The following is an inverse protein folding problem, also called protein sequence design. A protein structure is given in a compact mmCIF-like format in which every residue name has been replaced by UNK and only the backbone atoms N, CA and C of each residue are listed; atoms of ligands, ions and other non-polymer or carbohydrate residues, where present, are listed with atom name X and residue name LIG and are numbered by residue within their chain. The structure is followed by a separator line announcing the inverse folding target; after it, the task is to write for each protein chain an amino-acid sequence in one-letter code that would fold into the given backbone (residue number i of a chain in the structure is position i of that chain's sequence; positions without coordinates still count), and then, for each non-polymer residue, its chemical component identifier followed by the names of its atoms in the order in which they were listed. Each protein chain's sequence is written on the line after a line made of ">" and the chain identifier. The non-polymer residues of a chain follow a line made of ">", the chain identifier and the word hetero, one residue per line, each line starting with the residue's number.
data_IF_407975621290
#
_entry.id   IF_407975621290
#
_cell.length_a   1.000
_cell.length_b   1.000
_cell.length_c   1.000
_cell.angle_alpha   90.00
_cell.angle_beta   90.00
_cell.angle_gamma   90.00
#
_symmetry.space_group_name_H-M   'P 1'
#
loop_
_entity.id
_entity.type
_entity.pdbx_description
1 polymer ?
#
# COMPACT_ATOMS: atom_id res chain seq x y z
N UNK A 1 17.38 24.35 -8.82
CA UNK A 1 16.25 23.66 -9.12
C UNK A 1 16.39 22.40 -8.33
N UNK A 2 15.21 22.32 -7.06
CA UNK A 2 15.13 21.58 -6.87
C UNK A 2 14.32 20.32 -6.80
N UNK A 3 14.99 19.04 -7.33
CA UNK A 3 14.44 17.82 -7.78
C UNK A 3 14.07 17.36 -6.13
N UNK A 4 13.34 17.51 -5.46
CA UNK A 4 13.07 16.88 -4.43
C UNK A 4 12.00 16.04 -4.48
N UNK A 5 12.64 15.04 -5.16
CA UNK A 5 11.84 13.48 -5.70
C UNK A 5 11.03 12.96 -4.83
N UNK A 6 9.61 12.98 -5.35
CA UNK A 6 8.39 13.35 -4.78
C UNK A 6 8.85 11.50 -3.42
N UNK A 7 9.22 11.23 -2.31
CA UNK A 7 9.32 9.85 -1.89
C UNK A 7 7.69 10.05 -0.86
N UNK A 8 7.02 10.19 -1.80
CA UNK A 8 5.39 9.77 -1.05
C UNK A 8 4.80 8.51 -1.38
N UNK A 9 4.38 7.57 -0.36
CA UNK A 9 3.53 7.10 -0.19
C UNK A 9 2.59 7.33 -0.97
N UNK A 10 2.09 6.26 -2.15
CA UNK A 10 1.05 6.50 -3.06
C UNK A 10 -0.36 6.09 -2.48
N UNK A 11 -0.05 4.91 -1.69
CA UNK A 11 -1.53 4.43 -0.91
C UNK A 11 -1.74 5.86 0.42
N UNK A 12 -1.13 6.47 0.94
CA UNK A 12 -1.52 7.01 2.24
C UNK A 12 -0.91 8.70 1.96
N UNK A 13 -0.67 8.96 1.03
CA UNK A 13 0.17 10.02 0.78
C UNK A 13 1.23 11.02 1.79
N UNK A 14 1.39 10.11 2.35
CA UNK A 14 2.91 10.54 3.66
C UNK A 14 4.10 10.11 2.81
N UNK A 15 5.40 11.37 3.45
CA UNK A 15 6.49 10.91 2.93
C UNK A 15 6.69 9.41 3.80
N UNK A 16 7.65 8.99 2.68
CA UNK A 16 8.35 7.93 2.80
C UNK A 16 9.12 7.68 3.91
N UNK A 17 9.09 6.72 4.72
CA UNK A 17 10.28 6.54 5.79
C UNK A 17 10.22 5.42 6.07
N UNK A 18 11.57 4.90 5.77
CA UNK A 18 12.39 3.31 6.34
C UNK A 18 11.99 2.92 7.66
N UNK A 19 11.02 1.71 7.51
CA UNK A 19 10.34 0.64 6.60
C UNK A 19 9.89 1.08 5.29
N UNK A 20 9.97 0.72 4.32
CA UNK A 20 9.08 0.67 3.12
C UNK A 20 9.43 -0.05 2.09
N UNK A 21 8.73 -1.11 1.25
CA UNK A 21 8.43 -2.00 0.39
C UNK A 21 8.06 -1.43 -0.76
N UNK A 22 8.30 -2.24 -1.88
CA UNK A 22 7.87 -2.36 -3.37
C UNK A 22 6.25 -3.34 -3.17
N UNK A 23 5.28 -2.37 -3.59
CA UNK A 23 4.17 -3.62 -3.55
C UNK A 23 3.91 -3.83 -4.92
N UNK A 24 3.58 -4.91 -5.70
CA UNK A 24 3.34 -5.33 -6.79
C UNK A 24 1.76 -5.30 -6.57
N UNK A 25 1.46 -4.34 -7.20
CA UNK A 25 -0.63 -4.11 -7.28
C UNK A 25 -0.81 -5.35 -8.17
N UNK A 26 -0.25 -6.16 -8.91
CA UNK A 26 -0.42 -7.70 -9.90
C UNK A 26 0.36 -8.10 -9.40
N UNK A 27 -0.12 -9.51 -8.49
CA UNK A 27 0.69 -10.64 -8.06
C UNK A 27 1.43 -11.27 -9.56
N UNK A 28 2.90 -11.56 -8.98
CA UNK A 28 4.07 -11.99 -9.81
C UNK A 28 3.14 -13.06 -10.10
N UNK A 29 2.70 -14.24 -9.33
CA UNK A 29 2.22 -15.09 -9.86
C UNK A 29 1.18 -15.56 -10.98
N UNK A 30 0.69 -14.52 -11.22
CA UNK A 30 -0.72 -14.20 -11.68
C UNK A 30 -0.21 -13.65 -13.04
N UNK A 31 1.23 -13.53 -13.48
CA UNK A 31 1.47 -12.45 -14.85
C UNK A 31 2.07 -11.20 -14.38
N UNK A 32 2.58 -10.74 -13.34
CA UNK A 32 2.86 -9.46 -12.69
C UNK A 32 4.14 -9.07 -12.70
N UNK A 33 4.85 -10.20 -13.74
CA UNK A 33 6.42 -10.05 -14.40
C UNK A 33 6.37 -8.63 -15.11
N UNK A 34 6.81 -7.67 -14.73
CA UNK A 34 6.84 -6.01 -15.47
C UNK A 34 5.89 -5.26 -15.58
N UNK A 35 4.77 -5.81 -14.00
CA UNK A 35 3.93 -4.38 -14.42
C UNK A 35 4.79 -3.45 -13.19
N UNK A 36 3.90 -2.33 -12.94
CA UNK A 36 4.03 -1.04 -12.07
C UNK A 36 4.18 -1.32 -10.96
N UNK A 37 4.96 -1.36 -10.18
CA UNK A 37 5.32 -1.27 -9.35
C UNK A 37 5.22 -0.05 -8.15
N UNK A 38 4.58 0.15 -6.64
CA UNK A 38 4.61 1.19 -6.01
C UNK A 38 5.23 1.28 -5.09
N UNK A 39 6.14 1.97 -4.46
CA UNK A 39 6.75 2.28 -3.38
C UNK A 39 5.69 2.34 -1.93
N UNK A 40 5.66 1.79 -0.95
CA UNK A 40 4.05 1.91 0.00
C UNK A 40 4.99 2.27 1.60
N UNK A 41 5.02 2.29 2.23
CA UNK A 41 5.45 1.96 3.96
C UNK A 41 5.20 0.77 3.98
N UNK A 42 5.95 0.17 4.43
CA UNK A 42 5.79 -1.43 5.32
C UNK A 42 4.52 -1.58 5.71
N UNK A 43 3.64 -0.78 6.39
CA UNK A 43 2.66 -0.82 7.29
C UNK A 43 1.38 -0.82 6.91
N UNK A 44 1.70 0.50 5.31
CA UNK A 44 0.32 0.13 4.52
C UNK A 44 0.49 -0.75 3.10
N UNK A 45 1.66 -1.44 3.21
CA UNK A 45 1.78 -3.10 2.20
C UNK A 45 0.66 -3.96 3.11
N UNK A 46 1.39 -3.88 4.07
CA UNK A 46 1.09 -5.22 5.33
C UNK A 46 -0.69 -4.79 5.49
N UNK A 47 -0.69 -3.90 5.22
CA UNK A 47 -2.32 -3.65 5.35
C UNK A 47 -2.94 -4.24 4.28
N UNK A 48 -2.54 -3.59 3.09
CA UNK A 48 -3.10 -4.47 1.67
C UNK A 48 -3.63 -5.90 1.60
N UNK A 49 -2.59 -6.27 1.96
CA UNK A 49 -2.21 -7.83 2.01
C UNK A 49 -3.17 -8.64 3.33
N UNK A 50 -3.55 -7.59 4.35
CA UNK A 50 -4.29 -7.79 5.72
C UNK A 50 -5.75 -7.97 4.98
N UNK A 51 -6.08 -6.95 4.52
CA UNK A 51 -7.97 -6.79 3.57
C UNK A 51 -7.91 -7.72 2.42
N UNK A 52 -6.56 -8.06 2.04
CA UNK A 52 -7.25 -7.99 0.29
C UNK A 52 -6.68 -9.76 0.13
N UNK A 53 -7.07 -10.48 -0.67
CA UNK A 53 -6.49 -11.80 -1.25
C UNK A 53 -5.25 -11.44 -2.41
N UNK A 54 -4.75 -12.24 -2.97
CA UNK A 54 -3.64 -12.13 -4.18
C UNK A 54 -4.64 -12.35 -5.27
N UNK A 55 -5.83 -13.09 -5.27
CA UNK A 55 -6.95 -12.69 -5.85
C UNK A 55 -7.49 -11.92 -6.28
N UNK A 56 -8.06 -11.26 -5.16
CA UNK A 56 -8.65 -10.11 -5.18
C UNK A 56 -7.70 -8.78 -5.74
N UNK A 57 -6.49 -8.45 -5.27
CA UNK A 57 -5.95 -7.80 -5.84
C UNK A 57 -5.62 -7.79 -7.62
N UNK A 58 -5.57 -9.27 -8.07
CA UNK A 58 -5.69 -9.21 -9.27
C UNK A 58 -6.68 -9.04 -10.16
N UNK A 59 -8.14 -9.39 -9.70
CA UNK A 59 -9.25 -8.92 -10.00
C UNK A 59 -9.79 -8.12 -10.46
N UNK A 60 -9.92 -6.99 -8.79
CA UNK A 60 -10.60 -6.19 -8.59
C UNK A 60 -9.80 -4.86 -8.20
N UNK A 61 -8.85 -4.81 -7.36
CA UNK A 61 -7.64 -3.79 -7.26
C UNK A 61 -6.32 -3.78 -7.61
N UNK A 62 -6.52 -4.08 -8.59
CA UNK A 62 -4.78 -3.74 -9.71
C UNK A 62 -4.65 -2.60 -9.60
N UNK A 63 -4.97 -1.62 -8.99
CA UNK A 63 -4.45 -0.40 -9.17
C UNK A 63 -4.42 0.36 -7.69
N UNK A 64 -3.61 1.47 -7.21
CA UNK A 64 -3.53 2.43 -6.12
C UNK A 64 -5.70 2.96 -6.22
N UNK A 65 -5.82 3.50 -6.72
CA UNK A 65 -7.13 3.98 -6.74
C UNK A 65 -8.37 2.93 -6.41
N UNK A 66 -8.50 1.92 -6.78
CA UNK A 66 -9.54 1.22 -6.61
C UNK A 66 -9.07 0.28 -4.84
N UNK A 67 -7.68 0.40 -4.81
CA UNK A 67 -7.37 -0.09 -3.34
C UNK A 67 -8.12 1.01 -2.18
N UNK A 68 -7.77 2.21 -2.42
CA UNK A 68 -8.48 3.59 -2.00
C UNK A 68 -10.12 3.33 -2.13
N UNK A 69 -10.61 3.27 -2.46
CA UNK A 69 -11.64 2.99 -3.17
C UNK A 69 -12.42 1.99 -1.70
N UNK A 70 -11.74 0.41 -1.58
CA UNK A 70 -12.27 -0.05 -0.24
C UNK A 70 -12.72 0.46 1.33
N UNK A 71 -13.44 0.62 1.70
CA UNK A 71 -14.13 1.72 2.84
C UNK A 71 -12.64 1.25 4.27
N UNK A 72 -12.41 -0.05 4.52
CA UNK A 72 -11.46 -0.71 5.21
C UNK A 72 -9.99 0.24 5.10
N UNK A 73 -9.66 -0.13 3.64
CA UNK A 73 -8.60 0.76 3.42
C UNK A 73 -8.36 2.10 3.44
N UNK A 74 -9.46 2.76 2.97
CA UNK A 74 -10.08 4.60 3.17
C UNK A 74 -9.58 4.74 4.73
N UNK A 75 -10.34 4.12 5.90
CA UNK A 75 -10.48 4.26 7.06
C UNK A 75 -8.53 4.37 7.63
N UNK A 76 -8.31 3.14 6.88
CA UNK A 76 -7.12 3.08 7.61
C UNK A 76 -6.38 4.36 6.87
N UNK A 77 -6.15 4.67 5.91
CA UNK A 77 -5.80 5.82 5.06
C UNK A 77 -5.67 6.98 6.35
N UNK A 78 -6.94 7.93 6.74
CA UNK A 78 -7.64 8.66 7.62
C UNK A 78 -7.02 8.36 9.29
N UNK A 79 -6.76 7.51 8.76
CA UNK A 79 -6.21 6.89 10.49
C UNK A 79 -4.42 7.06 10.30
N UNK A 80 -3.88 6.52 9.54
CA UNK A 80 -2.51 6.54 9.07
C UNK A 80 -2.02 8.26 8.84
N UNK A 81 -2.40 8.75 8.15
CA UNK A 81 -2.10 10.22 7.58
C UNK A 81 -1.91 10.87 8.59
N UNK A 82 -2.41 10.76 10.19
CA UNK A 82 -2.59 12.00 11.26
C UNK A 82 -1.02 11.26 12.11
N UNK A 83 -0.64 9.97 11.68
CA UNK A 83 0.95 9.66 12.30
C UNK A 83 1.77 10.03 11.47
N UNK A 84 3.23 9.93 11.95
CA UNK A 84 4.46 10.38 11.48
C UNK A 84 4.98 9.03 10.62
N UNK A 85 5.71 9.54 9.67
CA UNK A 85 6.29 9.10 8.28
C UNK A 85 7.13 7.87 9.03
N UNK A 86 7.24 7.41 10.04
CA UNK A 86 8.21 6.90 10.24
C UNK A 86 7.34 5.60 11.66
N UNK A 87 6.15 6.14 11.34
CA UNK A 87 5.43 5.31 12.26
C UNK A 87 5.11 3.89 11.92
N UNK A 88 5.12 2.62 12.54
CA UNK A 88 5.30 1.31 12.22
C UNK A 88 4.32 0.46 13.15
N UNK A 89 3.62 -0.19 12.84
CA UNK A 89 2.23 -0.65 13.34
C UNK A 89 2.22 -2.22 12.74
N UNK A 90 2.35 -3.23 13.54
CA UNK A 90 2.43 -4.66 12.91
C UNK A 90 0.80 -4.80 12.62
N UNK A 91 0.41 -4.47 11.23
CA UNK A 91 -1.02 -5.43 10.90
C UNK A 91 -1.03 -6.92 11.06
N UNK A 92 -1.34 -7.19 11.97
CA UNK A 92 -2.10 -8.65 12.16
C UNK A 92 -3.16 -8.90 10.75
N UNK A 93 -3.14 -9.71 10.38
CA UNK A 93 -4.17 -10.22 9.97
C UNK A 93 -4.97 -10.30 11.03
N UNK A 94 -6.71 -10.26 10.85
CA UNK A 94 -7.65 -10.35 11.49
C UNK A 94 -7.96 -11.89 10.92
N UNK A 95 -8.21 -13.16 11.44
CA UNK A 95 -8.73 -14.76 10.96
C UNK A 95 -10.16 -13.86 11.01
N UNK A 96 -10.79 -14.54 9.54
CA UNK A 96 -12.60 -14.05 10.12
C UNK A 96 -12.72 -15.46 10.16
#
# INVERSE_FOLDING_TARGET
>A
MNEEVENECLLCGRQLANPCNRHHLLPLSKGGKGTTTVLLHKICHDKIHSVFTEMELKRHYNTIERLKQNEEIGNFIKWIVKKEPQFYDKSVRKKR
#
